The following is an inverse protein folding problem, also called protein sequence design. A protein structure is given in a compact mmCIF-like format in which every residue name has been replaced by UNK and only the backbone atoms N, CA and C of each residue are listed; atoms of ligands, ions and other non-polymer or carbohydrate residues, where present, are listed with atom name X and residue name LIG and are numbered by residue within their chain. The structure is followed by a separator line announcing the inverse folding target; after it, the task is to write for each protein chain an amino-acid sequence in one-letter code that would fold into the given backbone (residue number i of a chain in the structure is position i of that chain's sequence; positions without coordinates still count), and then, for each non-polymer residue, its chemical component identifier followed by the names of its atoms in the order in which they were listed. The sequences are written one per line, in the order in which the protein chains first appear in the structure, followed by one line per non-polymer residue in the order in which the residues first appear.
data_IF_102421592726
#
_entry.id   IF_102421592726
#
_cell.length_a   1.000
_cell.length_b   1.000
_cell.length_c   1.000
_cell.angle_alpha   90.00
_cell.angle_beta   90.00
_cell.angle_gamma   90.00
#
_symmetry.space_group_name_H-M   'P 1'
#
loop_
_entity.id
_entity.type
_entity.pdbx_description
1 polymer ?
#
# COMPACT_ATOMS: atom_id res chain seq x y z
N UNK A 1 -29.59 24.08 -26.39
CA UNK A 1 -30.52 24.19 -25.46
C UNK A 1 -31.28 23.27 -24.40
N UNK A 2 -30.61 22.14 -24.64
CA UNK A 2 -30.94 20.42 -23.83
C UNK A 2 -30.02 20.67 -22.45
N UNK A 3 -28.99 21.12 -22.64
CA UNK A 3 -27.88 20.69 -20.92
C UNK A 3 -27.99 21.47 -20.88
N UNK A 4 -28.43 22.99 -20.77
CA UNK A 4 -28.66 24.21 -19.63
C UNK A 4 -29.94 23.85 -18.85
N UNK A 5 -31.24 22.65 -19.25
CA UNK A 5 -32.34 22.82 -18.95
C UNK A 5 -32.14 21.41 -17.42
N UNK A 6 -31.09 20.41 -18.35
CA UNK A 6 -30.81 19.07 -17.39
C UNK A 6 -30.01 19.52 -15.86
N UNK A 7 -29.03 20.63 -16.31
CA UNK A 7 -28.01 21.23 -15.44
C UNK A 7 -28.88 21.88 -13.92
N UNK A 8 -29.85 22.99 -14.91
CA UNK A 8 -31.05 24.08 -13.97
C UNK A 8 -32.03 22.66 -12.91
N UNK A 9 -31.83 21.77 -13.49
CA UNK A 9 -33.45 20.69 -12.82
C UNK A 9 -32.03 20.14 -12.13
N UNK A 10 -31.08 19.71 -12.12
CA UNK A 10 -30.03 19.02 -11.72
C UNK A 10 -29.82 19.74 -9.83
N UNK A 11 -29.94 21.05 -10.29
CA UNK A 11 -29.56 22.27 -9.49
C UNK A 11 -30.44 22.54 -8.28
N UNK A 12 -31.51 22.52 -9.30
CA UNK A 12 -32.72 22.78 -8.47
C UNK A 12 -33.02 21.33 -7.08
N UNK A 13 -33.16 20.41 -7.90
CA UNK A 13 -32.70 18.93 -7.08
C UNK A 13 -32.18 18.93 -6.07
N UNK A 14 -30.85 18.93 -6.20
CA UNK A 14 -29.65 19.28 -5.05
C UNK A 14 -30.34 20.36 -3.96
N UNK A 15 -30.91 21.25 -4.55
CA UNK A 15 -31.01 22.24 -3.69
C UNK A 15 -32.95 21.43 -2.28
N UNK A 16 -33.49 21.02 -3.04
CA UNK A 16 -34.74 20.45 -2.63
C UNK A 16 -34.46 19.44 -2.03
N UNK A 17 -33.47 18.59 -2.17
CA UNK A 17 -32.82 16.97 -1.15
C UNK A 17 -32.02 17.15 -0.95
N UNK A 18 -31.36 18.59 -0.53
CA UNK A 18 -30.47 18.63 -0.01
C UNK A 18 -29.85 17.52 1.71
N UNK A 19 -30.88 16.89 2.07
CA UNK A 19 -30.41 16.05 3.12
C UNK A 19 -29.96 14.54 2.59
N UNK A 20 -30.59 14.15 1.80
CA UNK A 20 -30.32 12.76 0.76
C UNK A 20 -28.91 13.05 0.18
N UNK A 21 -28.94 13.96 -0.45
CA UNK A 21 -27.44 14.40 -0.97
C UNK A 21 -26.53 14.45 -0.16
N UNK A 22 -26.83 15.42 0.97
CA UNK A 22 -25.24 15.27 2.16
C UNK A 22 -25.17 13.70 2.69
N UNK A 23 -26.26 13.11 2.85
CA UNK A 23 -26.26 11.52 3.64
C UNK A 23 -25.29 10.77 2.27
N UNK A 24 -25.37 10.95 1.18
CA UNK A 24 -24.73 10.12 0.30
C UNK A 24 -23.27 11.05 -0.10
N UNK A 25 -23.34 11.81 -0.28
CA UNK A 25 -21.75 12.85 -0.13
C UNK A 25 -20.59 12.61 0.85
N UNK A 26 -21.36 12.14 2.22
CA UNK A 26 -21.02 11.76 3.65
C UNK A 26 -20.32 10.76 3.51
N UNK A 27 -21.30 9.64 2.88
CA UNK A 27 -21.00 8.18 2.65
C UNK A 27 -19.71 7.79 1.96
N UNK A 28 -20.24 8.44 1.13
CA UNK A 28 -19.06 8.42 -0.18
C UNK A 28 -17.65 8.91 0.17
N UNK A 29 -17.39 10.26 1.05
CA UNK A 29 -16.30 10.92 1.79
C UNK A 29 -15.81 9.71 2.50
N UNK A 30 -16.58 9.20 3.50
CA UNK A 30 -15.94 8.21 4.62
C UNK A 30 -15.63 6.45 3.68
N UNK A 31 -16.35 5.99 2.91
CA UNK A 31 -15.49 5.13 1.89
C UNK A 31 -14.41 5.50 1.29
N UNK A 32 -14.31 6.48 0.34
CA UNK A 32 -12.79 6.59 -0.41
C UNK A 32 -12.02 7.20 0.71
N UNK A 33 -12.19 7.90 1.55
CA UNK A 33 -11.21 8.23 2.59
C UNK A 33 -10.52 6.71 3.26
N UNK A 34 -11.25 5.48 3.31
CA UNK A 34 -10.45 4.53 3.74
C UNK A 34 -10.19 3.75 2.72
N UNK A 35 -10.38 3.86 1.56
CA UNK A 35 -10.01 3.37 -0.37
C UNK A 35 -8.71 4.37 -0.21
N UNK A 36 -8.54 5.50 0.11
CA UNK A 36 -7.57 6.27 -0.28
C UNK A 36 -6.27 6.14 1.00
N UNK A 37 -7.02 6.11 2.46
CA UNK A 37 -6.23 5.57 3.24
C UNK A 37 -5.61 4.31 3.24
N UNK A 38 -6.23 2.87 2.74
CA UNK A 38 -5.74 1.66 2.19
C UNK A 38 -3.98 1.91 1.23
N UNK A 39 -4.64 2.67 0.56
CA UNK A 39 -3.58 3.15 -1.18
C UNK A 39 -2.11 4.19 -0.39
N UNK A 40 -2.55 4.85 0.48
CA UNK A 40 -1.54 5.47 1.07
C UNK A 40 -1.04 5.00 2.28
N UNK A 41 -1.33 3.97 2.68
CA UNK A 41 -0.56 2.61 3.34
C UNK A 41 0.14 1.98 2.71
N UNK A 42 -0.23 1.68 2.01
CA UNK A 42 0.51 0.78 0.44
C UNK A 42 1.87 1.54 -0.17
N UNK A 43 1.12 2.78 0.12
CA UNK A 43 2.41 3.56 -0.70
C UNK A 43 3.80 3.94 0.90
N UNK A 44 3.42 4.49 1.48
CA UNK A 44 4.48 4.35 2.88
C UNK A 44 4.95 2.79 2.86
N UNK A 45 4.04 1.54 2.80
CA UNK A 45 5.11 -0.01 3.11
C UNK A 45 5.92 0.38 1.78
N UNK A 46 5.65 0.67 0.59
CA UNK A 46 6.41 0.65 -0.49
C UNK A 46 7.74 1.17 -0.40
N UNK A 47 7.62 2.63 0.63
CA UNK A 47 8.82 3.81 0.86
C UNK A 47 9.96 3.15 1.87
N UNK A 48 9.21 2.50 2.90
CA UNK A 48 9.96 1.63 3.48
C UNK A 48 10.47 0.54 3.30
N UNK A 49 10.20 -0.33 2.16
CA UNK A 49 10.52 -1.29 1.64
C UNK A 49 12.11 -0.71 0.75
N UNK A 50 11.68 0.27 -0.17
CA UNK A 50 12.77 0.38 -0.77
C UNK A 50 13.95 1.17 -0.36
N UNK A 51 13.74 2.04 0.46
CA UNK A 51 14.66 2.77 1.52
C UNK A 51 15.58 1.60 1.87
N UNK A 52 14.56 0.70 2.99
CA UNK A 52 14.96 -0.40 3.38
C UNK A 52 16.36 -1.18 2.73
N UNK A 53 15.35 -2.06 1.88
CA UNK A 53 16.20 -2.98 0.73
C UNK A 53 17.46 -2.44 0.19
N UNK A 54 17.04 -1.64 -0.42
CA UNK A 54 18.21 -0.71 -1.02
C UNK A 54 19.51 -1.16 -0.20
N UNK A 55 19.93 -1.25 1.68
CA UNK A 55 20.64 -1.11 2.28
C UNK A 55 21.09 -2.35 2.75
N UNK A 56 19.65 -3.52 2.70
CA UNK A 56 20.09 -4.71 3.27
C UNK A 56 21.22 -5.76 2.19
N UNK A 57 21.93 -6.22 2.80
CA UNK A 57 22.58 -7.37 2.53
C UNK A 57 22.51 -8.70 3.14
N UNK A 58 22.47 -9.73 1.96
CA UNK A 58 21.95 -10.98 2.34
C UNK A 58 23.74 -11.38 2.80
N UNK A 59 24.01 -11.81 4.53
CA UNK A 59 24.77 -12.22 5.24
C UNK A 59 25.02 -13.82 5.02
N UNK A 60 26.21 -13.90 4.39
CA UNK A 60 26.15 -15.91 4.31
C UNK A 60 27.79 -15.74 5.59
N UNK A 61 27.53 -15.82 6.15
CA UNK A 61 28.12 -16.11 7.42
C UNK A 61 29.16 -17.36 7.24
N UNK A 62 30.80 -17.16 7.32
CA UNK A 62 31.55 -18.37 7.08
C UNK A 62 31.30 -18.61 8.53
N UNK A 63 32.10 -20.68 8.62
CA UNK A 63 32.02 -21.05 9.43
C UNK A 63 33.48 -20.72 10.68
N UNK A 64 32.98 -20.59 12.13
CA UNK A 64 33.95 -19.75 12.58
C UNK A 64 34.67 -21.22 13.78
N UNK A 65 35.77 -20.95 14.18
CA UNK A 65 36.17 -21.46 15.10
C UNK A 65 34.96 -22.54 16.37
N UNK A 66 35.15 -23.84 16.26
CA UNK A 66 34.12 -23.78 17.43
C UNK A 66 32.79 -24.34 16.96
N UNK A 67 32.27 -23.99 15.76
CA UNK A 67 30.90 -24.28 15.75
C UNK A 67 30.04 -25.69 15.25
N UNK A 68 28.95 -25.42 15.80
CA UNK A 68 28.41 -27.27 15.99
C UNK A 68 27.94 -27.30 14.59
N UNK A 69 27.81 -26.41 13.53
CA UNK A 69 26.64 -26.80 12.13
C UNK A 69 27.72 -27.78 11.77
N UNK A 70 27.22 -28.60 11.23
CA UNK A 70 27.46 -29.95 10.19
C UNK A 70 28.12 -29.23 9.06
N UNK A 71 28.22 -28.64 8.57
CA UNK A 71 28.45 -27.95 7.45
C UNK A 71 30.35 -27.26 7.96
N UNK A 72 30.27 -27.38 8.96
CA UNK A 72 31.52 -26.36 9.65
C UNK A 72 32.41 -27.53 10.58
N UNK A 73 32.43 -28.59 10.50
CA UNK A 73 32.68 -30.10 10.48
C UNK A 73 34.47 -29.87 11.26
N UNK A 74 34.79 -29.12 10.04
CA UNK A 74 36.33 -29.07 10.11
C UNK A 74 36.92 -27.94 10.55
N UNK A 75 36.33 -27.41 11.32
CA UNK A 75 36.86 -25.84 11.72
C UNK A 75 36.70 -24.22 11.04
N UNK A 76 37.37 -23.62 11.26
CA UNK A 76 37.25 -22.58 10.29
C UNK A 76 37.07 -22.72 9.01
N UNK A 77 36.56 -21.77 8.64
CA UNK A 77 36.48 -21.84 6.69
C UNK A 77 37.34 -21.71 5.95
N UNK A 78 38.04 -22.47 5.35
CA UNK A 78 39.54 -22.17 5.22
C UNK A 78 39.23 -21.50 3.44
N UNK A 79 40.43 -20.98 2.90
CA UNK A 79 40.42 -20.19 1.94
C UNK A 79 39.64 -20.55 0.67
N UNK A 80 40.27 -22.11 0.83
CA UNK A 80 39.21 -23.26 -0.77
C UNK A 80 38.07 -23.42 -0.90
N UNK A 81 37.29 -23.22 0.84
CA UNK A 81 36.42 -23.61 0.43
C UNK A 81 35.35 -21.98 0.50
N UNK A 82 35.81 -20.83 0.82
CA UNK A 82 35.54 -19.72 0.85
C UNK A 82 35.47 -19.28 -0.79
N UNK A 83 36.23 -19.70 -1.73
CA UNK A 83 36.38 -19.50 -3.23
C UNK A 83 35.68 -20.15 -3.70
N UNK A 84 35.28 -21.51 -3.41
CA UNK A 84 34.07 -22.51 -4.05
C UNK A 84 32.83 -21.67 -3.80
N UNK A 85 32.33 -21.16 -2.52
CA UNK A 85 31.51 -20.36 -2.10
C UNK A 85 31.23 -19.03 -3.15
N UNK A 86 32.56 -18.46 -3.09
CA UNK A 86 32.18 -17.51 -4.83
C UNK A 86 32.05 -18.04 -5.80
N UNK A 87 33.08 -18.92 -5.94
CA UNK A 87 32.61 -19.61 -7.59
C UNK A 87 30.96 -20.05 -8.13
N UNK A 88 30.66 -20.49 -6.78
CA UNK A 88 28.82 -20.83 -7.00
C UNK A 88 28.10 -19.38 -7.23
N UNK A 89 28.14 -18.66 -6.57
CA UNK A 89 28.07 -17.47 -6.64
C UNK A 89 27.86 -16.97 -8.08
N UNK A 90 29.19 -16.94 -8.38
CA UNK A 90 29.14 -16.14 -9.79
C UNK A 90 28.78 -16.89 -10.88
N UNK A 91 28.54 -18.06 -10.70
CA UNK A 91 28.30 -19.06 -11.69
C UNK A 91 26.55 -19.36 -11.66
N UNK A 92 26.19 -19.50 -10.51
CA UNK A 92 24.79 -20.08 -10.22
C UNK A 92 23.69 -18.60 -9.98
N UNK A 93 24.42 -17.54 -9.30
CA UNK A 93 23.73 -16.68 -8.80
C UNK A 93 23.93 -15.47 -9.46
N UNK A 94 24.41 -15.43 -10.31
CA UNK A 94 25.13 -13.94 -10.88
C UNK A 94 24.15 -13.17 -11.78
N UNK A 95 22.98 -13.68 -12.16
CA UNK A 95 21.63 -13.29 -11.98
C UNK A 95 21.02 -12.40 -10.73
N UNK A 96 21.22 -12.83 -9.60
CA UNK A 96 20.45 -12.40 -8.50
C UNK A 96 21.53 -11.72 -7.63
N UNK A 97 22.59 -11.37 -7.79
CA UNK A 97 23.72 -11.41 -7.11
C UNK A 97 23.94 -9.86 -7.94
N UNK A 98 24.36 -8.33 -7.69
CA UNK A 98 24.65 -7.58 -8.00
C UNK A 98 26.38 -7.42 -7.37
N UNK A 99 26.73 -7.62 -6.13
CA UNK A 99 28.05 -7.59 -5.51
C UNK A 99 27.82 -8.40 -4.24
N UNK A 100 29.31 -8.36 -4.74
CA UNK A 100 29.65 -9.13 -3.45
C UNK A 100 31.02 -8.58 -2.85
N UNK A 101 30.89 -8.56 -1.36
CA UNK A 101 32.64 -8.13 -0.74
C UNK A 101 32.89 -9.39 0.59
N UNK A 102 33.75 -9.06 1.17
CA UNK A 102 34.16 -10.82 1.75
C UNK A 102 34.41 -9.22 3.00
N UNK A 103 33.66 -9.37 4.70
CA UNK A 103 34.02 -8.74 5.52
C UNK A 103 34.81 -9.78 6.46
N UNK A 104 36.07 -8.95 6.53
CA UNK A 104 36.67 -10.16 8.19
C UNK A 104 36.02 -9.96 9.40
N UNK A 105 37.16 -11.01 10.18
CA UNK A 105 36.18 -10.68 11.22
C UNK A 105 36.73 -9.06 12.12
N UNK A 106 37.67 -8.70 11.69
CA UNK A 106 38.32 -7.37 12.32
C UNK A 106 37.36 -6.43 11.99
N UNK A 107 36.73 -6.10 10.24
CA UNK A 107 35.92 -5.13 9.96
C UNK A 107 34.52 -5.51 10.77
N UNK A 108 34.18 -6.32 10.91
CA UNK A 108 32.84 -6.71 11.53
C UNK A 108 32.91 -6.32 13.37
N UNK A 109 34.17 -6.57 13.44
CA UNK A 109 34.04 -5.97 15.40
C UNK A 109 34.32 -4.56 15.22
N UNK A 110 34.83 -3.77 13.97
CA UNK A 110 35.16 -2.74 13.94
C UNK A 110 33.57 -1.52 13.97
N UNK A 111 33.03 -2.09 12.96
CA UNK A 111 31.56 -1.76 12.46
C UNK A 111 30.58 -2.41 13.43
N UNK A 112 30.67 -2.99 14.49
CA UNK A 112 29.97 -3.78 16.03
C UNK A 112 30.55 -2.53 16.66
N UNK A 113 31.51 -2.73 16.92
CA UNK A 113 31.60 -1.39 18.11
C UNK A 113 31.51 0.18 17.84
N UNK A 114 31.32 0.68 16.54
CA UNK A 114 31.06 1.83 16.60
C UNK A 114 29.80 1.68 17.16
N UNK A 115 28.47 1.11 16.30
CA UNK A 115 27.02 0.83 17.21
C UNK A 115 27.14 0.34 18.93
N UNK A 116 28.09 -0.09 19.37
CA UNK A 116 27.88 -0.49 20.63
C UNK A 116 29.35 0.40 21.15
N UNK A 117 29.56 1.04 21.30
CA UNK A 117 31.31 1.79 22.07
C UNK A 117 30.73 1.41 23.60
N UNK A 118 29.99 0.79 24.14
CA UNK A 118 30.17 0.52 25.68
C UNK A 118 29.94 -0.94 25.91
N UNK A 119 30.14 -1.79 24.71
CA UNK A 119 29.84 -3.16 24.47
C UNK A 119 28.61 -3.11 24.35
N UNK A 120 28.11 -4.98 24.39
CA UNK A 120 26.74 -5.01 23.95
C UNK A 120 26.67 -5.82 25.49
N UNK A 121 25.52 -5.70 26.03
CA UNK A 121 24.53 -6.18 27.26
C UNK A 121 25.88 -6.30 28.09
N UNK A 122 27.00 -5.15 28.59
CA UNK A 122 27.67 -4.67 29.41
C UNK A 122 29.17 -6.26 29.27
N UNK A 123 28.96 -7.05 27.91
CA UNK A 123 30.15 -7.75 28.01
C UNK A 123 30.38 -7.55 26.75
N UNK A 124 32.28 -7.70 26.84
CA UNK A 124 33.43 -7.09 25.93
C UNK A 124 33.38 -7.66 24.99
N UNK A 125 32.77 -7.66 23.79
CA UNK A 125 33.87 -8.67 22.59
C UNK A 125 34.97 -8.03 21.96
N UNK A 126 35.89 -9.18 21.53
CA UNK A 126 36.80 -9.21 20.56
C UNK A 126 36.68 -9.39 19.24
N UNK A 127 37.22 -8.95 18.66
CA UNK A 127 37.25 -9.64 16.92
C UNK A 127 37.45 -11.19 16.54
N UNK A 128 38.32 -12.05 17.82
CA UNK A 128 38.51 -13.24 17.44
C UNK A 128 36.52 -13.82 18.05
N UNK A 129 35.60 -13.11 19.05
CA UNK A 129 34.52 -13.79 18.84
C UNK A 129 33.39 -13.33 17.58
N UNK A 130 33.78 -12.49 16.60
CA UNK A 130 33.15 -11.98 15.22
C UNK A 130 33.36 -12.77 14.26
N UNK A 131 32.31 -13.50 13.45
CA UNK A 131 32.53 -14.55 12.72
C UNK A 131 33.13 -13.76 10.87
N UNK A 132 33.63 -13.98 10.03
CA UNK A 132 34.07 -13.50 8.72
C UNK A 132 32.66 -13.79 7.90
N UNK A 133 32.35 -12.86 7.23
CA UNK A 133 31.06 -13.12 5.86
C UNK A 133 31.28 -12.70 4.54
N UNK A 134 30.21 -13.23 3.62
CA UNK A 134 30.30 -13.04 2.69
C UNK A 134 29.10 -12.27 2.68
N UNK A 135 29.13 -10.99 2.50
CA UNK A 135 27.93 -9.83 2.06
C UNK A 135 27.59 -9.80 0.58
N UNK A 136 26.16 -10.27 0.42
CA UNK A 136 25.79 -10.05 -1.09
C UNK A 136 24.70 -9.07 -0.96
N UNK A 137 24.51 -7.81 -1.51
CA UNK A 137 23.70 -7.15 -2.64
C UNK A 137 22.56 -7.88 -3.71
N UNK A 138 22.07 -8.15 -3.40
CA UNK A 138 21.03 -8.62 -4.61
C UNK A 138 20.77 -7.98 -5.79
N UNK A 139 20.39 -7.77 -6.28
CA UNK A 139 19.70 -7.56 -7.59
C UNK A 139 18.26 -7.07 -7.61
N UNK A 140 17.71 -8.31 -6.53
CA UNK A 140 15.95 -8.44 -6.89
C UNK A 140 16.26 -8.72 -4.76
N UNK A 141 15.65 -8.18 -4.19
CA UNK A 141 15.61 -8.48 -2.49
C UNK A 141 14.84 -9.56 -2.51
N UNK A 142 13.58 -9.60 -3.35
CA UNK A 142 12.32 -10.83 -2.74
C UNK A 142 13.01 -11.73 -3.16
N UNK A 143 14.21 -12.73 -4.03
CA UNK A 143 14.82 -13.61 -4.18
C UNK A 143 15.93 -14.15 -3.41
N UNK A 144 15.85 -13.59 -2.37
CA UNK A 144 17.03 -14.42 -1.02
C UNK A 144 16.40 -15.57 -0.79
N UNK A 145 15.04 -15.98 -1.07
CA UNK A 145 14.81 -17.57 -0.87
C UNK A 145 15.78 -18.35 -1.50
N UNK A 146 15.92 -18.27 -2.78
CA UNK A 146 16.90 -18.39 -3.93
C UNK A 146 18.00 -18.81 -3.38
N UNK A 147 18.81 -17.41 -3.06
CA UNK A 147 20.26 -17.84 -2.71
C UNK A 147 20.23 -18.06 -2.05
N UNK A 148 19.60 -18.30 -0.67
CA UNK A 148 19.45 -19.04 0.87
C UNK A 148 19.85 -20.35 0.51
N UNK A 149 18.23 -20.95 -0.36
CA UNK A 149 18.31 -22.33 -0.85
C UNK A 149 20.02 -22.81 -1.51
N UNK A 150 20.69 -21.97 -2.09
CA UNK A 150 21.49 -22.47 -3.31
C UNK A 150 22.98 -22.54 -1.96
N UNK A 151 23.25 -21.47 -1.04
CA UNK A 151 24.53 -21.60 -0.50
C UNK A 151 24.22 -22.02 1.06
N UNK A 152 22.93 -21.74 1.41
CA UNK A 152 22.78 -23.02 2.96
C UNK A 152 23.05 -24.58 2.52
N UNK A 153 24.02 -24.83 3.54
CA UNK A 153 24.23 -26.32 3.40
C UNK A 153 25.86 -26.95 2.73
N UNK A 154 26.37 -25.56 2.54
CA UNK A 154 27.29 -25.89 1.61
C UNK A 154 28.41 -25.88 2.66
N UNK A 155 29.68 -26.29 2.34
CA UNK A 155 30.66 -26.73 2.96
C UNK A 155 31.52 -25.22 3.22
N UNK A 156 31.56 -24.85 4.37
CA UNK A 156 32.53 -23.48 5.10
C UNK A 156 31.52 -22.37 4.96
N UNK A 157 30.08 -22.59 4.71
CA UNK A 157 28.69 -21.75 5.35
C UNK A 157 28.22 -22.26 6.63
N UNK A 158 28.06 -21.28 7.43
CA UNK A 158 27.67 -21.88 8.72
C UNK A 158 26.31 -21.59 8.28
N UNK A 159 25.67 -20.05 7.91
CA UNK A 159 24.30 -19.75 8.19
C UNK A 159 24.37 -18.50 6.95
N UNK A 160 23.22 -18.64 6.47
CA UNK A 160 23.01 -17.47 5.45
C UNK A 160 22.15 -16.43 6.02
N UNK A 161 21.73 -15.63 6.15
CA UNK A 161 20.81 -14.29 7.28
C UNK A 161 20.04 -13.48 6.12
N UNK A 162 19.20 -13.17 6.60
CA UNK A 162 18.12 -12.30 5.49
C UNK A 162 18.20 -11.09 6.82
N UNK A 163 19.01 -10.16 6.59
CA UNK A 163 18.64 -8.78 7.36
C UNK A 163 17.40 -8.31 7.56
N UNK A 164 16.37 -8.73 6.24
CA UNK A 164 15.40 -8.19 6.13
C UNK A 164 14.18 -9.01 7.20
N UNK A 165 14.80 -10.05 7.47
CA UNK A 165 13.72 -10.70 8.42
C UNK A 165 12.96 -10.80 9.43
N UNK A 166 14.08 -9.16 9.99
CA UNK A 166 13.84 -8.57 11.26
C UNK A 166 12.64 -7.70 11.04
N UNK A 167 12.27 -7.46 10.43
CA UNK A 167 10.97 -6.04 9.94
C UNK A 167 9.94 -7.00 8.98
N UNK A 168 10.37 -8.42 8.46
CA UNK A 168 8.82 -9.10 8.08
C UNK A 168 7.95 -8.64 8.96
N UNK A 169 7.73 -8.96 10.38
CA UNK A 169 6.78 -8.86 11.08
C UNK A 169 6.29 -7.54 10.58
N UNK A 170 6.89 -6.52 10.92
CA UNK A 170 6.53 -5.14 11.06
C UNK A 170 5.58 -4.85 9.60
N UNK A 171 6.19 -5.28 8.69
CA UNK A 171 5.31 -5.08 6.86
C UNK A 171 4.55 -6.10 7.04
N UNK A 172 4.73 -7.54 7.18
CA UNK A 172 3.01 -8.20 7.52
C UNK A 172 1.88 -7.62 8.27
N UNK A 173 2.67 -6.97 9.87
CA UNK A 173 1.28 -5.99 10.28
C UNK A 173 0.56 -5.13 9.48
N UNK A 174 1.42 -4.21 9.27
CA UNK A 174 0.83 -2.88 8.19
C UNK A 174 0.28 -3.52 6.71
N UNK A 175 0.63 -4.86 6.29
CA UNK A 175 0.05 -5.37 5.51
C UNK A 175 -1.60 -5.45 5.50
N UNK A 176 -1.31 -6.64 6.86
CA UNK A 176 -3.04 -6.79 7.58
C UNK A 176 -3.68 -5.85 7.63
N UNK A 177 -2.91 -4.38 8.21
CA UNK A 177 -3.62 -3.36 8.42
C UNK A 177 -4.60 -2.55 7.35
N UNK A 178 -4.10 -2.77 6.61
CA UNK A 178 -4.17 -2.13 4.42
C UNK A 178 -5.38 -3.11 4.23
N UNK A 179 -5.31 -4.34 4.40
CA UNK A 179 -6.61 -5.45 3.94
C UNK A 179 -7.44 -5.45 4.93
N UNK A 180 -7.15 -5.34 6.13
CA UNK A 180 -8.72 -4.27 6.97
C UNK A 180 -9.09 -3.28 6.33
N UNK A 181 -8.68 -2.12 6.29
CA UNK A 181 -8.67 -0.89 5.56
C UNK A 181 -9.62 -1.32 4.27
N UNK A 182 -8.63 -1.50 3.54
CA UNK A 182 -9.36 -2.16 1.77
C UNK A 182 -10.81 -2.87 2.50
N UNK A 183 -11.27 -3.81 3.02
CA UNK A 183 -12.12 -4.29 3.68
C UNK A 183 -13.27 -3.91 3.80
N UNK A 184 -12.85 -2.81 5.15
CA UNK A 184 -14.06 -1.83 5.02
C UNK A 184 -14.12 -0.91 4.10
N UNK A 185 -13.82 -0.49 3.30
CA UNK A 185 -13.70 0.41 1.84
C UNK A 185 -14.65 -0.47 1.43
N UNK A 186 -14.72 -1.57 1.20
CA UNK A 186 -15.65 -2.66 0.22
C UNK A 186 -16.87 -2.43 0.93
N UNK A 187 -16.95 -2.72 2.07
CA UNK A 187 -18.27 -2.87 3.02
C UNK A 187 -19.21 -1.03 2.72
N UNK A 188 -18.18 -0.36 3.20
CA UNK A 188 -18.71 0.91 3.04
C UNK A 188 -18.98 1.32 1.16
N UNK A 189 -18.37 1.32 0.65
CA UNK A 189 -18.53 1.60 -1.23
C UNK A 189 -19.64 0.79 -1.18
N UNK A 190 -20.27 -0.43 -1.17
CA UNK A 190 -21.62 -1.37 -1.17
C UNK A 190 -22.68 -0.51 -0.67
N UNK A 191 -22.13 0.03 1.05
CA UNK A 191 -23.79 0.40 1.02
C UNK A 191 -23.75 2.10 0.99
N UNK A 192 -22.94 2.66 -0.09
CA UNK A 192 -22.53 3.72 -0.76
C UNK A 192 -23.31 3.24 -2.02
N UNK A 193 -23.18 2.35 -2.40
CA UNK A 193 -24.00 1.68 -3.50
C UNK A 193 -25.67 1.78 -3.77
N UNK A 194 -25.55 1.28 -2.19
CA UNK A 194 -26.96 0.49 -1.82
C UNK A 194 -27.79 2.49 -1.83
N UNK A 195 -27.26 3.76 -0.73
CA UNK A 195 -27.45 4.67 -0.79
C UNK A 195 -27.80 5.67 -2.12
N UNK A 196 -26.94 5.29 -3.05
CA UNK A 196 -27.10 6.18 -4.00
C UNK A 196 -28.46 5.82 -4.63
N UNK A 197 -28.77 4.23 -5.08
CA UNK A 197 -29.96 3.44 -5.24
C UNK A 197 -31.32 4.14 -4.90
N UNK A 198 -31.41 3.95 -3.76
CA UNK A 198 -32.34 4.35 -2.21
C UNK A 198 -32.44 5.88 -2.58
N UNK A 199 -31.48 6.77 -2.82
CA UNK A 199 -31.64 8.19 -2.58
C UNK A 199 -32.18 8.32 -4.13
N UNK A 200 -31.76 7.96 -5.26
CA UNK A 200 -32.62 7.75 -6.36
C UNK A 200 -34.34 8.05 -6.92
N UNK A 201 -34.65 6.85 -6.05
CA UNK A 201 -35.47 5.97 -6.05
C UNK A 201 -36.76 6.88 -5.40
N UNK A 202 -35.78 7.42 -4.45
CA UNK A 202 -36.90 8.49 -3.31
C UNK A 202 -36.65 9.72 -3.77
N UNK A 203 -35.89 10.30 -4.52
CA UNK A 203 -35.81 11.61 -5.79
C UNK A 203 -37.07 11.41 -6.44
N UNK A 204 -37.18 10.77 -7.28
CA UNK A 204 -37.79 10.29 -8.83
C UNK A 204 -39.60 9.75 -7.91
N UNK A 205 -39.82 9.59 -6.54
CA UNK A 205 -40.94 9.09 -6.20
C UNK A 205 -41.22 10.78 -5.46
N UNK A 206 -40.89 11.95 -4.49
CA UNK A 206 -40.60 12.69 -4.51
C UNK A 206 -41.35 13.92 -5.91
N UNK A 207 -41.06 13.74 -6.84
CA UNK A 207 -41.31 14.26 -8.38
C UNK A 207 -42.10 12.97 -9.50
N UNK A 208 -42.79 12.44 -8.75
CA UNK A 208 -43.89 11.90 -9.68
C UNK A 208 -44.77 12.76 -10.44
N UNK A 209 -45.05 13.44 -10.12
CA UNK A 209 -46.07 14.50 -11.26
C UNK A 209 -45.40 15.01 -11.97
N UNK A 210 -44.46 15.18 -12.19
CA UNK A 210 -43.24 16.07 -13.28
C UNK A 210 -42.81 14.63 -13.90
N UNK A 211 -42.81 13.58 -13.49
CA UNK A 211 -41.83 12.72 -14.41
C UNK A 211 -43.01 11.81 -14.99
N UNK A 212 -44.61 11.75 -14.35
CA UNK A 212 -46.02 11.28 -15.10
C UNK A 212 -46.32 12.38 -16.14
N UNK A 213 -46.41 13.57 -16.11
CA UNK A 213 -46.33 14.84 -17.17
C UNK A 213 -45.30 14.61 -18.05
N UNK A 214 -44.12 14.29 -18.09
CA UNK A 214 -42.88 14.08 -18.88
C UNK A 214 -43.37 12.87 -20.02
N UNK A 215 -43.81 11.25 -19.13
CA UNK A 215 -44.47 10.54 -19.89
C UNK A 215 -45.71 10.63 -20.94
N UNK A 216 -46.26 11.39 -20.34
CA UNK A 216 -47.34 11.85 -20.95
C UNK A 216 -47.22 12.61 -22.81
N UNK A 217 -46.27 12.92 -22.54
CA UNK A 217 -45.67 14.20 -23.80
C UNK A 217 -44.27 13.05 -24.85
N UNK A 218 -44.10 11.89 -24.55
CA UNK A 218 -43.79 11.37 -24.69
C UNK A 218 -42.16 10.87 -24.43
N UNK A 219 -41.70 11.82 -23.41
CA UNK A 219 -39.93 11.53 -23.14
C UNK A 219 -39.89 10.14 -22.88
N UNK A 220 -38.46 9.91 -22.99
CA UNK A 220 -37.97 8.55 -23.24
C UNK A 220 -37.39 7.90 -21.42
N UNK A 221 -37.46 6.87 -21.09
CA UNK A 221 -37.38 6.74 -19.92
C UNK A 221 -35.94 6.95 -19.50
N UNK A 222 -35.10 7.32 -20.01
CA UNK A 222 -33.84 7.60 -20.31
C UNK A 222 -33.68 9.64 -19.84
N UNK A 223 -34.20 10.21 -20.19
CA UNK A 223 -34.38 11.38 -20.49
C UNK A 223 -35.21 11.54 -19.41
N UNK A 224 -36.29 10.97 -18.12
CA UNK A 224 -36.52 11.07 -17.61
C UNK A 224 -36.31 10.96 -15.74
N UNK A 225 -34.82 10.07 -16.00
CA UNK A 225 -34.12 9.48 -15.02
C UNK A 225 -33.12 10.22 -15.41
N UNK A 226 -32.20 10.75 -16.37
CA UNK A 226 -30.56 11.12 -16.35
C UNK A 226 -30.65 12.30 -15.11
N UNK A 227 -31.76 13.36 -14.81
CA UNK A 227 -31.59 14.31 -13.63
C UNK A 227 -31.46 13.51 -12.61
N UNK A 228 -32.00 12.81 -12.17
CA UNK A 228 -31.57 12.16 -10.91
C UNK A 228 -30.26 11.18 -10.46
N UNK A 229 -29.96 10.58 -11.67
CA UNK A 229 -28.35 9.67 -11.95
C UNK A 229 -27.44 10.81 -11.91
N UNK A 230 -27.57 11.90 -12.33
CA UNK A 230 -26.18 13.77 -12.25
C UNK A 230 -26.89 13.35 -10.84
N UNK A 231 -27.61 13.74 -10.14
CA UNK A 231 -27.59 14.28 -8.99
C UNK A 231 -26.79 13.09 -8.17
N UNK A 232 -26.85 11.64 -8.27
CA UNK A 232 -26.44 10.70 -7.56
C UNK A 232 -24.73 10.93 -7.87
N UNK A 233 -24.33 11.00 -9.11
CA UNK A 233 -23.44 11.41 -9.77
C UNK A 233 -22.48 12.79 -9.10
N UNK A 234 -22.98 13.41 -9.29
CA UNK A 234 -22.49 14.99 -8.56
C UNK A 234 -21.82 14.77 -7.07
N UNK A 235 -22.75 14.40 -6.07
CA UNK A 235 -22.99 14.12 -4.65
C UNK A 235 -21.33 12.80 -5.01
N UNK A 236 -21.42 12.15 -5.28
CA UNK A 236 -20.53 11.05 -5.29
C UNK A 236 -18.63 11.51 -5.66
N UNK A 237 -18.83 12.39 -6.83
CA UNK A 237 -17.63 13.42 -6.73
C UNK A 237 -17.38 14.20 -5.88
N UNK A 238 -18.48 14.98 -5.35
CA UNK A 238 -18.32 15.62 -4.17
C UNK A 238 -17.63 14.98 -3.48
N UNK A 239 -17.66 13.95 -2.99
CA UNK A 239 -17.69 13.33 -1.77
C UNK A 239 -16.51 12.49 -2.03
N UNK A 240 -16.25 12.70 -3.44
CA UNK A 240 -14.23 11.72 -3.69
C UNK A 240 -13.74 13.03 -3.32
N UNK A 241 -14.08 14.38 -4.06
CA UNK A 241 -13.27 15.52 -3.32
C UNK A 241 -12.73 16.16 -2.22
N UNK A 242 -13.90 15.33 -1.16
CA UNK A 242 -14.12 16.02 0.08
C UNK A 242 -13.00 14.88 0.92
N UNK A 243 -13.12 13.61 -0.11
CA UNK A 243 -12.15 12.60 0.63
C UNK A 243 -10.69 12.61 0.19
N UNK A 244 -10.25 13.54 -1.30
CA UNK A 244 -8.87 13.88 -1.21
C UNK A 244 -8.14 14.80 -0.56
N UNK A 245 -9.42 16.07 -0.15
CA UNK A 245 -9.09 17.12 0.28
C UNK A 245 -8.73 16.69 2.15
N UNK A 246 -9.87 15.79 2.74
CA UNK A 246 -9.86 15.71 3.68
C UNK A 246 -8.26 14.63 4.30
N UNK A 247 -7.58 13.67 3.18
CA UNK A 247 -7.03 12.64 3.07
C UNK A 247 -5.12 13.92 2.93
N UNK A 248 -5.57 15.21 2.15
CA UNK A 248 -4.61 15.93 2.13
C UNK A 248 -4.02 16.55 3.41
N UNK A 249 -5.51 17.17 4.15
CA UNK A 249 -5.04 17.35 5.32
C UNK A 249 -4.40 16.67 6.32
N UNK A 250 -5.11 15.42 6.64
CA UNK A 250 -4.57 14.11 7.67
C UNK A 250 -3.33 13.96 6.92
N UNK A 251 -2.83 14.12 5.87
CA UNK A 251 -1.24 13.96 5.50
C UNK A 251 -0.55 15.43 6.44
N UNK A 252 -0.66 16.75 5.84
CA UNK A 252 -0.27 17.82 6.02
C UNK A 252 0.01 17.67 7.49
N UNK A 253 -1.40 17.54 8.29
CA UNK A 253 -1.17 17.85 9.77
C UNK A 253 -0.70 16.94 10.44
N UNK A 254 -0.64 15.38 10.23
CA UNK A 254 -0.48 14.18 11.46
C UNK A 254 1.01 13.99 10.96
N UNK A 255 1.57 13.78 9.89
CA UNK A 255 2.32 12.97 9.23
C UNK A 255 3.50 14.20 9.25
N UNK A 256 3.24 15.38 8.27
CA UNK A 256 4.41 16.19 7.95
C UNK A 256 4.69 17.39 9.43
N UNK A 257 3.73 17.53 9.73
CA UNK A 257 3.70 18.17 11.06
C UNK A 257 3.91 17.41 12.14
N UNK A 258 3.97 16.00 12.59
CA UNK A 258 3.77 15.74 13.73
C UNK A 258 4.51 14.61 13.63
N UNK A 259 4.86 14.12 12.66
CA UNK A 259 4.89 12.65 12.45
C UNK A 259 6.69 12.98 12.41
N UNK A 260 7.42 13.47 11.09
CA UNK A 260 8.76 13.83 10.75
C UNK A 260 9.27 14.65 11.74
N UNK A 261 8.96 15.68 12.76
CA UNK A 261 9.85 16.10 13.62
C UNK A 261 10.31 14.94 14.50
N UNK A 262 9.89 14.36 14.45
CA UNK A 262 9.89 13.05 15.71
C UNK A 262 11.32 11.85 15.27
N UNK A 263 10.77 11.75 14.09
CA UNK A 263 11.56 10.47 13.35
C UNK A 263 12.45 11.24 12.00
N UNK A 264 13.29 12.07 11.82
CA UNK A 264 14.02 12.45 10.57
C UNK A 264 14.08 11.52 9.32
N UNK A 265 14.82 10.26 10.04
CA UNK A 265 15.06 8.86 9.34
C UNK A 265 13.97 8.30 8.29
N UNK A 266 13.47 8.30 8.43
CA UNK A 266 11.67 7.56 7.56
C UNK A 266 11.50 8.89 6.61
N UNK A 267 11.61 7.93 5.47
CA UNK A 267 10.88 8.89 4.01
C UNK A 267 9.32 8.55 4.17
N UNK A 268 8.38 9.84 5.36
CA UNK A 268 6.96 9.67 5.17
C UNK A 268 6.39 9.79 3.44
N UNK A 269 4.77 9.28 3.71
CA UNK A 269 3.84 9.93 2.34
C UNK A 269 3.99 11.44 2.84
N UNK A 270 3.50 11.74 1.69
CA UNK A 270 3.30 13.52 1.37
C UNK A 270 2.59 13.64 0.47
N UNK A 271 2.18 14.94 0.48
CA UNK A 271 0.94 15.67 -0.02
C UNK A 271 0.77 15.31 -1.38
N UNK A 272 2.17 14.73 -1.74
CA UNK A 272 2.41 14.28 -3.47
C UNK A 272 1.37 13.12 -4.11
N UNK A 273 1.64 11.66 -2.76
CA UNK A 273 1.45 11.05 -3.10
C UNK A 273 -0.16 10.69 -2.74
N UNK A 274 -0.62 11.88 -1.97
CA UNK A 274 -2.17 12.27 -1.85
C UNK A 274 -2.38 12.87 -3.25
N UNK A 275 -2.11 13.65 -4.18
CA UNK A 275 -2.25 14.08 -5.39
C UNK A 275 -2.13 12.94 -6.41
N UNK A 276 -1.35 12.34 -6.07
CA UNK A 276 -1.31 11.01 -6.84
C UNK A 276 -2.10 9.89 -6.70
N UNK A 277 -2.91 9.55 -5.56
CA UNK A 277 -4.17 8.66 -5.02
C UNK A 277 -5.32 9.27 -5.22
N UNK A 278 -5.31 10.90 -5.57
CA UNK A 278 -6.66 11.71 -5.44
C UNK A 278 -7.67 11.05 -7.15
N UNK A 279 -6.86 11.20 -8.25
CA UNK A 279 -7.03 10.53 -9.37
C UNK A 279 -8.46 9.21 -9.33
N UNK A 280 -7.29 8.43 -8.51
CA UNK A 280 -8.19 6.80 -8.48
C UNK A 280 -9.66 6.93 -7.73
N UNK A 281 -9.49 7.87 -6.54
CA UNK A 281 -10.82 8.40 -6.23
C UNK A 281 -11.82 8.80 -7.19
N UNK A 282 -11.58 9.72 -7.88
CA UNK A 282 -12.50 10.21 -8.80
C UNK A 282 -12.79 9.34 -9.64
N UNK A 283 -12.35 7.90 -10.38
CA UNK A 283 -12.71 6.97 -10.75
C UNK A 283 -13.13 5.96 -10.04
N UNK A 284 -13.25 5.43 -8.95
CA UNK A 284 -13.99 4.97 -8.04
C UNK A 284 -15.33 5.21 -7.98
N UNK A 285 -15.60 7.05 -7.82
CA UNK A 285 -16.43 7.53 -7.66
C UNK A 285 -17.51 7.79 -8.66
N UNK A 286 -16.71 7.89 -9.88
CA UNK A 286 -17.63 7.90 -11.14
C UNK A 286 -17.78 6.01 -11.35
N UNK A 287 -17.23 5.58 -11.15
CA UNK A 287 -17.76 3.96 -11.60
C UNK A 287 -18.88 3.68 -10.31
N UNK A 288 -18.29 4.02 -8.91
CA UNK A 288 -20.03 3.77 -7.86
C UNK A 288 -21.08 4.36 -8.72
N UNK A 289 -20.94 5.56 -9.22
CA UNK A 289 -22.04 6.06 -9.93
C UNK A 289 -22.92 5.52 -10.89
N UNK A 290 -21.94 5.40 -11.82
CA UNK A 290 -22.28 4.30 -12.68
C UNK A 290 -22.84 2.96 -12.76
N UNK A 291 -22.23 2.35 -11.31
CA UNK A 291 -23.12 0.82 -10.81
C UNK A 291 -23.85 1.19 -10.44
N UNK A 292 -24.39 2.23 -9.17
CA UNK A 292 -26.08 2.20 -9.32
C UNK A 292 -26.67 3.02 -10.30
N UNK A 293 -26.40 3.57 -11.20
CA UNK A 293 -27.40 4.07 -12.35
C UNK A 293 -27.73 3.09 -13.14
N UNK A 294 -26.43 1.64 -13.13
CA UNK A 294 -27.20 0.47 -13.80
C UNK A 294 -27.93 0.00 -13.05
N UNK A 295 -27.77 -0.17 -11.66
CA UNK A 295 -28.87 -1.21 -10.97
C UNK A 295 -30.32 -0.76 -10.83
N UNK A 296 -30.33 0.70 -11.05
CA UNK A 296 -31.37 1.80 -10.91
C UNK A 296 -32.42 1.70 -12.61
N UNK A 297 -31.44 1.53 -13.62
CA UNK A 297 -31.80 1.71 -14.74
C UNK A 297 -32.45 -0.04 -15.27
N UNK A 298 -32.06 -1.27 -14.99
CA UNK A 298 -31.96 -2.64 -15.80
C UNK A 298 -33.59 -3.24 -14.23
N UNK A 299 -33.34 -2.78 -13.42
CA UNK A 299 -34.65 -3.06 -12.57
C UNK A 299 -36.00 -2.52 -13.01
N UNK A 300 -36.03 -1.20 -13.46
CA UNK A 300 -37.18 -0.51 -13.73
C UNK A 300 -38.15 -0.34 -15.25
N UNK A 301 -36.64 -1.00 -16.43
CA UNK A 301 -37.67 -0.93 -17.95
C UNK A 301 -38.38 -2.26 -18.11
N UNK A 302 -38.52 -3.26 -16.47
CA UNK A 302 -39.10 -4.41 -16.97
C UNK A 302 -40.42 -4.75 -16.77
N UNK A 303 -41.55 -3.58 -16.57
CA UNK A 303 -42.66 -2.88 -16.31
C UNK A 303 -42.72 -2.63 -17.36
#
# INVERSE_FOLDING_TARGET
MRFQFVLGEVFSGLRRNTTMVVAVVLVTFVSLTFVGAAALLQAQIGKLKDDWYDLVEVSVFLCPEGSVSPTCATGEATDGQIDAVRQVIDTELSSQVSKVYFESKQQAFDAFSERYPDGYQGTQLTADDMQASLRLKLTDAEQFAVVSDVLSGRDGVEIVEDQRAVFEPLFRTLNVATLLAAGLAGVMLLAAVLLITTTIRLSAVSRRKETEIMRLVGASNLFIQLPFLLEGALAAVLGSLLAGGGLWLAVRFMVSDWLERSVDWVAYVSEVDVFRVAPLLVVVAVALAALSSFFTLNRYTRI
#
